data_IF_413256028362
#
_entry.id   IF_413256028362
#
_cell.length_a   1.000
_cell.length_b   1.000
_cell.length_c   1.000
_cell.angle_alpha   90.00
_cell.angle_beta   90.00
_cell.angle_gamma   90.00
#
_symmetry.space_group_name_H-M   'P 1'
#
loop_
_entity.id
_entity.type
_entity.pdbx_description
1 polymer ?
#
# COMPACT_ATOMS: atom_id res chain seq x y z
N UNK A 1 19.37 -17.44 -27.81
CA UNK A 1 19.56 -16.28 -27.77
C UNK A 1 18.65 -15.71 -27.03
N UNK A 2 17.91 -16.56 -26.10
CA UNK A 2 16.53 -15.79 -25.60
C UNK A 2 17.31 -14.65 -24.42
N UNK A 3 16.40 -13.57 -24.83
CA UNK A 3 16.45 -12.39 -24.28
C UNK A 3 16.12 -12.32 -22.68
N UNK A 4 16.84 -12.89 -21.73
CA UNK A 4 16.20 -12.74 -20.43
C UNK A 4 16.40 -11.58 -19.87
N UNK A 5 15.05 -11.08 -20.25
CA UNK A 5 14.65 -9.60 -19.37
C UNK A 5 13.58 -10.60 -18.42
N UNK A 6 14.58 -10.35 -17.34
CA UNK A 6 13.64 -10.85 -15.84
C UNK A 6 12.38 -9.93 -15.90
N UNK A 7 11.34 -10.47 -15.37
CA UNK A 7 10.02 -10.01 -15.91
C UNK A 7 10.59 -8.93 -14.77
N UNK A 8 10.01 -7.70 -14.80
CA UNK A 8 9.89 -6.40 -14.09
C UNK A 8 9.18 -6.79 -12.90
N UNK A 9 9.84 -7.12 -11.79
CA UNK A 9 8.82 -7.61 -10.91
C UNK A 9 8.77 -6.31 -9.74
N UNK A 10 7.73 -5.43 -9.75
CA UNK A 10 7.09 -4.47 -9.28
C UNK A 10 6.54 -4.76 -7.75
N UNK A 11 7.01 -5.48 -7.48
CA UNK A 11 6.54 -5.72 -5.98
C UNK A 11 7.46 -5.36 -5.25
N UNK A 12 6.96 -4.57 -4.08
CA UNK A 12 7.32 -3.30 -3.03
C UNK A 12 7.94 -2.08 -4.11
N UNK A 13 6.88 -1.51 -4.70
CA UNK A 13 7.41 -0.69 -5.36
C UNK A 13 6.11 0.60 -5.21
N UNK A 14 6.30 1.66 -5.47
CA UNK A 14 5.25 2.89 -5.17
C UNK A 14 5.01 2.70 -6.56
N UNK A 15 3.63 2.78 -6.85
CA UNK A 15 2.92 3.80 -8.40
C UNK A 15 2.43 4.82 -7.78
N UNK A 16 2.60 5.83 -8.67
CA UNK A 16 2.35 7.17 -8.44
C UNK A 16 1.72 7.59 -9.82
N UNK A 17 0.53 7.98 -9.72
CA UNK A 17 -0.43 8.57 -10.23
C UNK A 17 0.48 9.59 -10.61
N UNK A 18 0.55 9.90 -12.32
CA UNK A 18 0.73 10.77 -13.35
C UNK A 18 -0.41 12.04 -13.00
N UNK A 19 -0.57 13.70 -13.10
CA UNK A 19 -1.36 14.61 -13.23
C UNK A 19 -2.16 14.22 -14.42
N UNK A 20 -1.94 13.78 -15.40
CA UNK A 20 -2.64 13.34 -16.10
C UNK A 20 -3.50 12.31 -16.29
N UNK A 21 -3.60 11.40 -15.37
CA UNK A 21 -4.34 10.16 -14.71
C UNK A 21 -5.76 11.19 -14.70
N UNK A 22 -6.96 10.55 -15.97
CA UNK A 22 -8.24 10.98 -15.98
C UNK A 22 -8.84 9.96 -14.98
N UNK A 23 -8.61 9.13 -14.04
CA UNK A 23 -9.31 8.23 -13.14
C UNK A 23 -9.44 9.56 -11.84
N UNK A 24 -10.40 10.10 -11.08
CA UNK A 24 -10.73 10.73 -10.17
C UNK A 24 -10.41 9.66 -9.04
N UNK A 25 -10.08 8.84 -8.67
CA UNK A 25 -10.25 7.79 -7.75
C UNK A 25 -8.32 7.50 -7.25
N UNK A 26 -7.93 7.63 -8.33
CA UNK A 26 -6.63 7.60 -8.45
C UNK A 26 -5.69 8.86 -8.64
N UNK A 27 -6.60 9.66 -9.09
CA UNK A 27 -5.85 11.28 -8.97
C UNK A 27 -5.01 11.91 -8.07
N UNK A 28 -3.66 11.70 -8.49
CA UNK A 28 -2.61 12.26 -7.01
C UNK A 28 -2.51 10.53 -6.26
N UNK A 29 -2.81 9.85 -6.42
CA UNK A 29 -2.93 8.84 -5.60
C UNK A 29 -0.80 8.03 -5.70
N UNK A 30 -0.79 7.98 -4.36
CA UNK A 30 0.76 6.69 -4.38
C UNK A 30 0.07 5.52 -4.41
N UNK A 31 0.32 4.09 -4.47
CA UNK A 31 -0.35 3.22 -4.61
C UNK A 31 1.14 1.90 -4.26
N UNK A 32 1.18 1.71 -3.24
CA UNK A 32 2.34 0.54 -2.93
C UNK A 32 1.38 -0.98 -3.19
N UNK A 33 2.50 -1.63 -4.31
CA UNK A 33 2.45 -2.71 -4.82
C UNK A 33 3.41 -3.71 -3.95
N UNK A 34 2.09 -4.81 -3.23
CA UNK A 34 2.18 -5.83 -2.12
C UNK A 34 2.22 -7.29 -3.31
N UNK A 35 2.22 -7.01 -4.46
CA UNK A 35 2.20 -8.11 -5.41
C UNK A 35 2.26 -8.12 -6.71
N UNK A 36 3.32 -8.81 -7.64
CA UNK A 36 3.07 -8.41 -8.82
C UNK A 36 3.36 -9.86 -9.58
N UNK A 37 3.01 -10.30 -10.34
CA UNK A 37 3.11 -10.95 -11.14
C UNK A 37 2.31 -11.58 -12.58
N UNK A 38 2.63 -11.97 -14.13
CA UNK A 38 2.14 -12.16 -15.07
C UNK A 38 0.88 -12.49 -14.84
N UNK A 39 0.02 -12.79 -13.89
CA UNK A 39 -1.49 -13.06 -13.79
C UNK A 39 -2.18 -11.75 -13.33
N UNK A 40 -0.85 -10.78 -12.95
CA UNK A 40 -1.97 -9.34 -12.21
C UNK A 40 -0.78 -8.43 -11.19
N UNK A 41 -1.53 -7.90 -10.53
CA UNK A 41 -0.90 -6.94 -9.33
C UNK A 41 -1.67 -6.46 -8.41
N UNK A 42 -1.27 -6.61 -6.89
CA UNK A 42 -2.22 -5.97 -5.82
C UNK A 42 -1.23 -4.91 -5.46
N UNK A 43 -2.23 -3.91 -4.73
CA UNK A 43 -1.48 -2.56 -4.30
C UNK A 43 -2.37 -1.70 -3.12
N UNK A 44 -2.28 -1.20 -2.56
CA UNK A 44 -2.94 -0.52 -1.70
C UNK A 44 -2.49 0.89 -2.25
N UNK A 45 -3.48 1.56 -2.06
CA UNK A 45 -3.02 3.41 -1.45
C UNK A 45 -2.95 3.58 -0.82
N UNK A 46 -2.02 4.16 -0.25
CA UNK A 46 -1.34 4.67 1.08
C UNK A 46 -1.69 6.07 1.48
N UNK A 47 -1.88 7.04 0.18
CA UNK A 47 -2.43 8.38 0.77
C UNK A 47 -3.49 8.80 0.66
N UNK A 48 -4.54 8.24 0.54
CA UNK A 48 -6.27 8.81 0.91
C UNK A 48 -6.48 8.23 1.83
N UNK A 49 -6.82 9.03 2.68
CA UNK A 49 -7.64 8.29 4.26
C UNK A 49 -8.94 8.33 3.79
N UNK A 50 -9.64 7.91 4.70
CA UNK A 50 -10.91 7.51 4.30
C UNK A 50 -11.79 8.69 5.67
N UNK A 51 -13.11 8.91 5.22
CA UNK A 51 -14.25 9.47 5.97
C UNK A 51 -14.01 8.30 7.85
N UNK A 52 -13.55 7.22 8.04
CA UNK A 52 -13.66 6.11 8.99
C UNK A 52 -12.24 6.57 9.81
N UNK A 53 -12.56 6.07 11.21
CA UNK A 53 -11.01 6.09 11.54
C UNK A 53 -11.35 4.64 12.24
N UNK A 54 -10.24 4.32 13.09
CA UNK A 54 -9.70 3.08 13.54
C UNK A 54 -10.74 2.11 14.38
N UNK A 55 -10.80 3.74 14.99
CA UNK A 55 -12.37 3.20 16.43
C UNK A 55 -13.36 3.15 15.83
N UNK A 56 -14.52 3.01 14.36
CA UNK A 56 -15.56 2.95 13.85
C UNK A 56 -15.37 1.59 13.06
N UNK A 57 -13.86 1.19 12.92
CA UNK A 57 -13.70 -0.07 12.23
C UNK A 57 -13.03 -1.05 13.13
N UNK A 58 -12.84 -0.95 14.38
CA UNK A 58 -13.02 -1.77 15.34
C UNK A 58 -14.03 -2.09 16.33
N UNK A 59 -15.20 -0.85 16.42
CA UNK A 59 -16.59 -0.78 16.43
C UNK A 59 -17.27 -2.37 15.26
N UNK A 60 -17.09 -1.57 14.16
CA UNK A 60 -17.34 -2.51 13.03
C UNK A 60 -17.53 -4.42 13.52
N UNK A 61 -15.85 -4.59 13.58
CA UNK A 61 -16.20 -5.65 13.90
C UNK A 61 -16.09 -6.48 15.22
N UNK A 62 -16.96 -5.40 16.30
CA UNK A 62 -17.00 -5.67 17.64
C UNK A 62 -16.05 -5.95 18.42
N UNK A 63 -14.35 -4.93 18.24
CA UNK A 63 -13.26 -4.89 19.18
C UNK A 63 -13.17 -3.59 19.87
N UNK A 64 -13.05 -3.87 20.95
CA UNK A 64 -12.53 -2.82 21.90
C UNK A 64 -11.16 -2.35 21.94
N UNK A 65 -10.63 -1.33 21.44
CA UNK A 65 -9.17 -0.53 21.44
C UNK A 65 -8.62 -0.61 23.29
N UNK A 66 -8.15 -0.75 23.76
CA UNK A 66 -7.36 -0.41 24.71
C UNK A 66 -6.66 0.67 25.07
N UNK A 67 -5.97 1.02 23.74
CA UNK A 67 -5.09 2.64 23.75
C UNK A 67 -6.43 3.50 22.70
N UNK A 68 -7.13 4.40 23.46
CA UNK A 68 -8.47 5.23 22.92
C UNK A 68 -7.26 6.29 21.86
N UNK A 69 -5.70 6.59 22.35
CA UNK A 69 -5.06 7.33 21.21
C UNK A 69 -5.00 6.38 19.85
N UNK A 70 -5.01 5.60 19.68
CA UNK A 70 -5.13 4.53 18.45
C UNK A 70 -5.94 4.85 17.37
N UNK A 71 -6.89 4.47 17.94
CA UNK A 71 -8.68 4.96 17.67
C UNK A 71 -8.82 6.02 16.95
N UNK A 72 -7.74 7.15 16.97
CA UNK A 72 -8.29 8.78 16.21
C UNK A 72 -7.65 8.13 14.99
N UNK A 73 -6.30 7.35 14.60
CA UNK A 73 -5.90 6.98 13.49
C UNK A 73 -6.48 6.81 12.31
N UNK A 74 -6.53 7.94 11.25
CA UNK A 74 -7.42 7.66 9.84
C UNK A 74 -6.85 5.98 9.63
N UNK A 75 -8.22 5.78 8.76
CA UNK A 75 -8.21 4.59 8.15
C UNK A 75 -8.23 4.84 6.30
N UNK A 76 -7.36 4.48 5.57
CA UNK A 76 -7.13 4.80 4.24
C UNK A 76 -7.83 3.95 3.44
N UNK A 77 -8.21 4.27 2.01
CA UNK A 77 -8.93 4.12 1.06
C UNK A 77 -7.64 3.18 0.12
N UNK A 78 -7.71 1.77 0.45
CA UNK A 78 -6.52 0.99 -0.44
C UNK A 78 -7.02 1.03 -2.29
N UNK A 79 -7.84 1.30 -2.06
CA UNK A 79 -8.80 0.91 -3.62
C UNK A 79 -10.03 0.17 -3.68
N UNK A 80 -10.79 0.50 -4.67
CA UNK A 80 -12.23 0.17 -5.34
C UNK A 80 -12.66 -1.27 -5.03
N UNK A 81 -12.02 -2.27 -4.87
CA UNK A 81 -12.02 -3.79 -4.55
C UNK A 81 -12.24 -3.80 -3.21
N UNK A 82 -13.15 -4.56 -2.87
CA UNK A 82 -13.39 -5.08 -1.76
C UNK A 82 -13.47 -4.12 -0.50
N UNK A 83 -14.09 -2.56 -0.86
CA UNK A 83 -14.08 -1.70 0.39
C UNK A 83 -14.72 -2.21 1.79
N UNK A 84 -14.97 -3.41 1.77
CA UNK A 84 -16.02 -3.71 3.63
C UNK A 84 -14.98 -4.45 4.06
N UNK A 85 -13.69 -4.67 3.27
CA UNK A 85 -12.88 -5.81 4.13
C UNK A 85 -11.59 -4.69 4.65
N UNK A 86 -10.71 -4.40 5.49
CA UNK A 86 -9.93 -3.84 6.00
C UNK A 86 -8.69 -5.07 5.87
N UNK A 87 -7.46 -4.44 5.14
CA UNK A 87 -5.93 -4.65 4.98
C UNK A 87 -5.41 -4.09 5.72
N UNK A 88 -4.27 -4.80 6.63
CA UNK A 88 -3.23 -3.95 7.40
C UNK A 88 -2.20 -4.27 7.06
N UNK A 89 -1.38 -3.24 6.54
CA UNK A 89 -0.27 -3.30 6.27
C UNK A 89 0.78 -2.93 7.59
N UNK A 90 1.76 -3.72 7.66
CA UNK A 90 2.41 -3.52 8.67
C UNK A 90 4.36 -3.50 8.49
N UNK A 91 5.19 -3.56 9.58
CA UNK A 91 6.59 -4.58 9.78
C UNK A 91 6.39 -5.79 10.18
N UNK A 92 7.58 -6.50 9.51
CA UNK A 92 7.26 -8.08 9.76
C UNK A 92 7.34 -7.85 11.15
N UNK A 93 6.47 -8.55 12.27
CA UNK A 93 6.54 -9.28 13.37
C UNK A 93 7.54 -10.17 13.49
N UNK A 94 8.47 -10.33 13.75
CA UNK A 94 9.19 -11.66 13.82
C UNK A 94 9.21 -12.11 15.47
N UNK A 95 8.53 -13.41 15.63
CA UNK A 95 7.99 -14.21 16.52
C UNK A 95 9.48 -14.28 17.21
N UNK A 96 9.91 -14.33 18.52
CA UNK A 96 11.02 -14.72 19.55
C UNK A 96 11.33 -15.78 18.95
N UNK A 97 11.29 -16.81 18.45
CA UNK A 97 11.61 -18.20 18.01
C UNK A 97 12.10 -17.84 16.26
N UNK A 98 13.46 -17.97 16.11
CA UNK A 98 14.37 -17.64 15.53
C UNK A 98 14.60 -18.67 14.21
N UNK A 99 13.07 -19.52 14.51
CA UNK A 99 13.33 -21.01 13.22
C UNK A 99 11.71 -21.49 12.93
N UNK A 100 11.00 -20.42 13.01
CA UNK A 100 9.29 -20.49 12.56
C UNK A 100 9.62 -19.36 11.18
N UNK A 101 9.67 -19.93 10.14
CA UNK A 101 8.88 -18.95 9.02
C UNK A 101 7.42 -18.94 9.17
N UNK A 102 6.73 -19.23 9.86
CA UNK A 102 5.34 -18.50 9.77
C UNK A 102 5.28 -17.33 10.91
N UNK A 103 4.32 -16.97 9.79
CA UNK A 103 3.72 -15.45 10.19
C UNK A 103 2.66 -15.27 11.02
N UNK A 104 2.85 -14.55 12.08
CA UNK A 104 2.42 -14.37 13.06
C UNK A 104 0.97 -14.13 13.57
N UNK A 105 0.24 -14.16 12.16
CA UNK A 105 -0.83 -13.62 11.91
C UNK A 105 -1.84 -14.79 10.83
N UNK A 106 -3.11 -14.98 10.87
CA UNK A 106 -3.76 -16.09 10.43
C UNK A 106 -3.89 -15.13 8.68
N UNK A 107 -3.38 -15.61 7.73
CA UNK A 107 -3.74 -14.68 6.39
C UNK A 107 -2.59 -14.03 6.30
N UNK A 108 -1.47 -13.72 6.78
CA UNK A 108 -0.19 -12.86 6.40
C UNK A 108 0.04 -13.12 5.26
N UNK A 109 0.23 -12.14 4.41
CA UNK A 109 0.99 -12.18 3.08
C UNK A 109 2.41 -11.33 3.32
N UNK A 110 3.72 -11.92 3.25
CA UNK A 110 4.88 -11.79 3.59
C UNK A 110 5.13 -11.01 1.97
N UNK A 111 5.59 -9.43 2.31
CA UNK A 111 5.80 -8.94 0.78
C UNK A 111 7.67 -9.06 0.60
N UNK A 112 7.95 -9.70 -0.51
CA UNK A 112 9.60 -9.36 -0.50
C UNK A 112 10.17 -8.15 -0.37
N UNK A 113 10.83 -7.65 0.42
CA UNK A 113 11.82 -6.36 0.34
C UNK A 113 11.32 -5.76 1.87
N UNK A 114 9.88 -6.17 3.03
CA UNK A 114 10.58 -6.40 4.34
C UNK A 114 8.50 -5.23 5.16
N UNK A 115 7.87 -5.93 4.33
CA UNK A 115 6.46 -5.56 5.04
C UNK A 115 5.46 -6.98 4.63
N UNK A 116 4.77 -7.02 5.81
CA UNK A 116 4.12 -8.20 6.10
C UNK A 116 2.26 -6.94 5.58
N UNK A 117 1.46 -7.77 4.87
CA UNK A 117 0.05 -7.61 4.75
C UNK A 117 -0.89 -8.61 5.13
N UNK A 118 -1.67 -8.80 6.18
CA UNK A 118 -2.76 -8.87 7.11
C UNK A 118 -3.74 -9.07 6.81
N UNK A 119 -5.00 -10.11 6.31
CA UNK A 119 -6.18 -9.64 5.99
C UNK A 119 -7.13 -10.36 7.38
N UNK A 120 -6.88 -11.00 8.47
CA UNK A 120 -7.41 -11.35 9.40
C UNK A 120 -7.60 -10.64 10.43
N UNK A 121 -9.09 -10.77 11.17
CA UNK A 121 -8.82 -9.96 12.53
C UNK A 121 -7.88 -9.84 13.52
N UNK A 122 -7.30 -11.26 13.69
CA UNK A 122 -6.21 -11.80 15.17
C UNK A 122 -4.94 -10.52 14.99
N UNK A 123 -4.72 -9.64 13.77
CA UNK A 123 -3.57 -8.53 13.76
C UNK A 123 -4.68 -6.96 14.26
N UNK A 124 -5.62 -7.36 14.13
CA UNK A 124 -6.53 -6.35 14.74
C UNK A 124 -6.87 -5.95 15.74
N UNK A 125 -6.79 -7.07 16.51
CA UNK A 125 -6.87 -7.90 18.01
C UNK A 125 -5.67 -7.82 18.79
N UNK A 126 -4.53 -7.89 17.87
CA UNK A 126 -3.57 -7.51 18.73
C UNK A 126 -3.36 -6.24 18.83
N UNK A 127 -3.59 -5.28 17.60
CA UNK A 127 -3.15 -3.69 17.85
C UNK A 127 -4.20 -3.52 18.84
N UNK A 128 -5.40 -3.95 18.99
CA UNK A 128 -6.22 -3.37 19.86
C UNK A 128 -5.57 -3.68 21.61
N UNK A 129 -5.47 -4.85 21.98
CA UNK A 129 -4.26 -5.00 23.16
C UNK A 129 -3.02 -4.54 23.21
N UNK A 130 -2.64 -3.70 22.33
CA UNK A 130 -1.06 -3.46 22.60
C UNK A 130 -0.04 -4.52 21.63
N UNK A 131 -0.63 -5.27 21.99
CA UNK A 131 0.47 -6.80 21.13
C UNK A 131 0.95 -6.42 19.49
N UNK A 132 0.37 -5.38 19.00
CA UNK A 132 0.33 -5.72 17.70
C UNK A 132 1.79 -4.56 17.07
N UNK A 133 2.18 -5.08 16.00
CA UNK A 133 3.01 -4.20 14.81
C UNK A 133 3.28 -2.55 15.81
N UNK A 134 4.11 -1.69 16.12
CA UNK A 134 4.55 -0.47 16.21
C UNK A 134 4.27 -0.02 14.74
N UNK A 135 4.50 -0.37 13.83
CA UNK A 135 4.17 0.46 12.40
C UNK A 135 3.50 0.18 12.16
N UNK A 136 2.16 0.78 11.72
CA UNK A 136 1.02 -0.18 10.86
C UNK A 136 0.13 1.20 9.94
N UNK A 137 -0.57 0.41 8.91
CA UNK A 137 -1.19 1.03 7.95
C UNK A 137 -2.32 0.41 8.10
N UNK A 138 -3.62 0.54 8.04
CA UNK A 138 -4.75 0.50 8.21
C UNK A 138 -5.48 1.13 6.85
N UNK A 139 -5.98 -0.31 5.71
CA UNK A 139 -6.69 0.71 4.62
C UNK A 139 -8.11 -0.34 4.32
N UNK A 140 -9.01 0.42 3.41
CA UNK A 140 -9.94 -0.22 3.31
C UNK A 140 -10.17 -0.64 2.01
N UNK A 141 -10.27 -1.77 1.44
CA UNK A 141 -10.41 -2.46 0.33
C UNK A 141 -8.69 -2.63 -0.57
N UNK A 142 -8.40 -3.01 -1.85
CA UNK A 142 -7.31 -2.95 -2.06
C UNK A 142 -7.66 -2.75 -3.56
N UNK A 143 -6.57 -2.01 -4.61
CA UNK A 143 -6.42 -2.14 -5.98
C UNK A 143 -5.71 -3.28 -6.98
N UNK A 144 -6.15 -3.94 -7.34
CA UNK A 144 -5.77 -4.70 -7.80
C UNK A 144 -5.70 -4.64 -9.77
N UNK A 145 -4.72 -5.29 -10.58
CA UNK A 145 -4.99 -4.98 -11.85
C UNK A 145 -4.91 -6.42 -12.65
N UNK A 146 -5.39 -6.56 -13.69
CA UNK A 146 -6.07 -7.76 -14.57
C UNK A 146 -4.27 -7.75 -15.30
N UNK A 147 -4.00 -9.31 -15.72
CA UNK A 147 -2.63 -9.79 -16.59
C UNK A 147 -3.03 -8.70 -17.50
N UNK A 148 -1.44 -7.87 -17.50
CA UNK A 148 -1.15 -6.90 -18.82
C UNK A 148 -1.58 -5.89 -18.48
N UNK A 149 -2.69 -5.33 -17.54
CA UNK A 149 -3.46 -4.36 -17.64
C UNK A 149 -2.78 -3.12 -16.73
N UNK A 150 -1.54 -3.19 -15.72
CA UNK A 150 -0.71 -2.42 -14.96
C UNK A 150 0.37 -2.15 -16.20
N UNK A 151 1.24 -2.85 -17.03
CA UNK A 151 2.07 -3.19 -17.75
C UNK A 151 1.78 -1.84 -18.91
N UNK A 152 0.37 -1.61 -19.38
CA UNK A 152 -0.53 -0.89 -20.35
C UNK A 152 -0.74 -0.04 -20.11
N UNK A 153 -1.09 0.50 -18.74
CA UNK A 153 -0.77 1.63 -18.27
C UNK A 153 0.54 2.08 -18.12
N UNK A 154 1.39 1.50 -17.72
CA UNK A 154 3.47 2.10 -17.66
C UNK A 154 3.22 2.66 -19.09
N UNK A 155 3.05 2.20 -20.33
CA UNK A 155 3.41 2.01 -21.30
C UNK A 155 2.86 3.45 -21.80
N UNK A 156 1.84 3.41 -21.08
CA UNK A 156 0.69 4.75 -21.85
C UNK A 156 1.18 5.71 -20.61
N UNK A 157 2.09 5.91 -19.85
CA UNK A 157 2.68 6.71 -18.88
C UNK A 157 1.61 7.62 -17.65
N UNK A 158 0.69 6.15 -17.32
CA UNK A 158 -0.23 6.67 -16.03
C UNK A 158 0.54 6.55 -15.35
N UNK A 159 1.50 5.88 -15.00
CA UNK A 159 1.96 5.60 -13.64
C UNK A 159 3.33 5.90 -13.84
N UNK A 160 3.77 6.85 -12.47
CA UNK A 160 5.55 5.78 -12.14
C UNK A 160 5.56 4.75 -11.26
N UNK A 161 6.87 4.02 -11.21
CA UNK A 161 7.26 3.28 -10.47
C UNK A 161 8.73 3.96 -9.65
N UNK A 162 8.54 3.55 -8.68
CA UNK A 162 9.95 4.01 -7.90
C UNK A 162 9.85 2.40 -6.48
N UNK A 163 11.25 2.52 -6.29
CA UNK A 163 11.50 1.56 -4.95
C UNK A 163 10.38 1.55 -3.63
N UNK A 164 10.31 1.25 -2.98
CA UNK A 164 9.50 1.42 -1.89
C UNK A 164 10.18 2.17 -0.80
N UNK A 165 9.98 2.93 -0.54
CA UNK A 165 10.64 3.30 1.14
C UNK A 165 9.55 3.67 2.36
N UNK A 166 9.47 2.76 3.04
CA UNK A 166 8.97 2.28 4.47
C UNK A 166 8.45 3.73 5.12
N UNK A 167 9.23 4.59 5.06
CA UNK A 167 9.39 5.82 5.45
C UNK A 167 8.43 6.76 4.94
N UNK A 168 8.18 6.32 3.76
CA UNK A 168 6.84 7.47 3.08
C UNK A 168 5.46 6.57 3.75
N UNK A 169 5.54 5.48 3.75
CA UNK A 169 4.62 4.71 4.01
C UNK A 169 3.68 4.86 5.90
N UNK A 170 4.95 5.01 6.84
CA UNK A 170 4.84 5.32 8.25
C UNK A 170 4.92 6.21 8.94
N UNK A 171 6.34 7.47 7.97
CA UNK A 171 6.87 8.66 9.15
C UNK A 171 6.51 9.71 8.00
N UNK A 172 5.69 9.45 7.18
CA UNK A 172 5.77 10.43 6.18
C UNK A 172 3.99 11.10 6.58
N UNK A 173 3.75 12.32 6.15
CA UNK A 173 1.86 13.14 6.74
C UNK A 173 2.12 12.54 5.19
N UNK A 174 0.30 12.09 5.35
CA UNK A 174 -0.53 11.97 4.15
C UNK A 174 -0.39 12.71 2.95
N UNK A 175 -0.63 13.94 3.17
CA UNK A 175 -0.34 14.79 2.08
C UNK A 175 1.03 15.11 1.50
N UNK A 176 2.17 14.82 1.99
CA UNK A 176 3.31 14.96 1.61
C UNK A 176 4.14 13.29 1.11
N UNK A 177 2.81 12.43 1.39
CA UNK A 177 3.35 10.73 0.42
C UNK A 177 3.88 11.09 -0.85
N UNK A 178 2.90 11.88 -1.62
CA UNK A 178 2.97 11.80 -3.03
C UNK A 178 4.33 12.77 -3.59
N UNK A 179 4.42 13.88 -2.77
CA UNK A 179 6.14 14.73 -3.66
C UNK A 179 6.98 14.01 -2.90
N UNK A 180 6.74 13.08 -1.57
CA UNK A 180 8.16 12.27 -1.04
C UNK A 180 8.10 10.81 -2.21
N UNK A 181 7.13 10.66 -2.65
CA UNK A 181 7.42 9.51 -3.67
C UNK A 181 8.01 9.74 -4.67
N UNK A 182 7.64 11.15 -5.08
CA UNK A 182 8.07 11.54 -6.31
C UNK A 182 9.65 12.03 -5.87
N UNK A 183 10.05 12.39 -5.17
CA UNK A 183 11.56 12.77 -4.29
C UNK A 183 12.48 11.75 -5.27
N UNK A 184 11.99 10.62 -4.30
CA UNK A 184 12.42 8.93 -4.49
C UNK A 184 13.16 8.96 -6.07
N UNK A 185 12.44 9.61 -7.09
CA UNK A 185 12.45 9.15 -8.57
C UNK A 185 13.62 10.21 -8.48
N UNK A 186 14.14 11.01 -7.76
CA UNK A 186 14.78 12.72 -7.91
C UNK A 186 13.73 13.27 -8.78
N UNK A 187 12.29 13.35 -9.28
CA UNK A 187 11.46 14.16 -10.05
C UNK A 187 10.87 15.00 -8.79
N UNK A 188 10.70 16.21 -8.81
CA UNK A 188 9.85 17.18 -8.21
C UNK A 188 8.57 17.44 -8.83
N UNK A 189 7.41 17.25 -8.68
CA UNK A 189 6.06 17.50 -8.96
C UNK A 189 5.98 18.25 -10.05
N UNK A 190 6.62 19.54 -9.56
CA UNK A 190 6.16 20.51 -10.76
C UNK A 190 7.13 20.51 -12.15
N UNK A 191 7.88 18.89 -11.78
CA UNK A 191 8.34 19.16 -13.40
C UNK A 191 7.34 18.14 -14.02
N UNK A 192 6.60 17.80 -13.54
CA UNK A 192 5.80 16.96 -14.65
C UNK A 192 4.77 17.40 -14.90
N UNK A 193 5.08 17.94 -16.21
CA UNK A 193 3.88 18.71 -17.32
C UNK A 193 3.18 17.73 -17.50
N UNK A 194 1.95 18.06 -17.42
CA UNK A 194 0.80 17.04 -18.37
C UNK A 194 0.72 16.99 -19.89
N UNK A 195 1.67 18.31 -20.55
CA UNK A 195 2.28 17.53 -22.11
C UNK A 195 3.29 16.25 -21.80
N UNK A 196 3.16 15.68 -22.44
CA UNK A 196 3.59 14.42 -22.62
C UNK A 196 4.48 14.93 -24.21
N UNK A 197 6.10 15.76 -24.24
CA UNK A 197 6.75 16.03 -25.35
C UNK A 197 6.74 14.68 -26.28
N UNK A 198 6.08 14.50 -27.24
CA UNK A 198 6.39 14.03 -28.32
C UNK A 198 7.54 14.96 -28.58
N UNK A 199 8.61 14.70 -29.26
CA UNK A 199 10.07 14.62 -30.06
C UNK A 199 9.77 14.10 -31.45
#
# INVERSE_FOLDING_TARGET
MSSDSAPMNLTHHFLIAMPGLQDETFHRSVIYLCEHSERGALGLVINKPSDINLKVLFEKVELHLASPEFGEAPVYQGGPVQTERGFVLHEPVVANAPDSAESVYASTMVIPGGLEMTTSKDVLEALATGAGPRKVLVSLGYSAWEQGQLESELAENSWLTVGADPAVIFDTPVGQRYDRALMLLGLEAWKLSPDAGHA
#
